data_IF_301804366525
#
_entry.id   IF_301804366525
#
_cell.length_a   1.000
_cell.length_b   1.000
_cell.length_c   1.000
_cell.angle_alpha   90.00
_cell.angle_beta   90.00
_cell.angle_gamma   90.00
#
_symmetry.space_group_name_H-M   'P 1'
#
loop_
_entity.id
_entity.type
_entity.pdbx_description
1 polymer ?
#
# COMPACT_ATOMS: atom_id res chain seq x y z
N UNK A 1 19.61 -7.99 -14.46
CA UNK A 1 18.55 -6.97 -14.39
C UNK A 1 17.73 -6.59 -13.38
N UNK A 2 17.71 -5.24 -12.66
CA UNK A 2 17.23 -4.86 -11.56
C UNK A 2 15.89 -4.44 -11.37
N UNK A 3 14.89 -4.06 -10.58
CA UNK A 3 13.75 -4.05 -10.38
C UNK A 3 13.39 -2.97 -11.06
N UNK A 4 12.31 -1.75 -11.55
CA UNK A 4 12.17 -0.84 -12.43
C UNK A 4 11.28 -0.10 -11.54
N UNK A 5 11.15 1.31 -12.30
CA UNK A 5 10.00 2.04 -11.79
C UNK A 5 8.32 1.56 -12.17
N UNK A 6 8.28 0.86 -13.15
CA UNK A 6 7.18 -0.50 -13.51
C UNK A 6 6.73 -1.09 -12.32
N UNK A 7 8.06 -1.46 -12.28
CA UNK A 7 7.80 -2.90 -11.48
C UNK A 7 7.22 -2.56 -10.14
N UNK A 8 7.82 -1.36 -9.28
CA UNK A 8 7.50 -0.08 -8.08
C UNK A 8 5.78 0.14 -8.15
N UNK A 9 5.41 0.32 -9.48
CA UNK A 9 3.54 1.06 -9.84
C UNK A 9 3.26 -0.08 -9.70
N UNK A 10 3.01 -1.38 -10.44
CA UNK A 10 2.60 -2.72 -9.99
C UNK A 10 2.68 -3.30 -8.36
N UNK A 11 3.55 -2.96 -7.85
CA UNK A 11 4.01 -3.74 -6.57
C UNK A 11 3.02 -2.88 -5.68
N UNK A 12 2.95 -0.99 -5.83
CA UNK A 12 1.68 -0.68 -5.08
C UNK A 12 0.51 -0.45 -5.49
N UNK A 13 0.25 -1.13 -6.23
CA UNK A 13 -1.29 -1.91 -7.15
C UNK A 13 -1.35 -3.08 -6.45
N UNK A 14 -0.62 -3.68 -6.42
CA UNK A 14 -0.64 -5.67 -5.40
C UNK A 14 -0.92 -4.84 -4.53
N UNK A 15 -0.48 -4.35 -3.51
CA UNK A 15 -0.54 -3.57 -2.51
C UNK A 15 -1.70 -3.83 -1.62
N UNK A 16 -2.77 -2.82 -2.69
CA UNK A 16 -4.06 -2.72 -2.60
C UNK A 16 -5.00 -4.15 -2.00
N UNK A 17 -4.61 -5.23 -3.20
CA UNK A 17 -5.47 -6.26 -2.62
C UNK A 17 -4.58 -7.39 -2.21
N UNK A 18 -3.00 -7.28 -1.75
CA UNK A 18 -2.36 -7.99 -0.55
C UNK A 18 -1.74 -7.30 0.09
N UNK A 19 -1.33 -7.10 1.55
CA UNK A 19 -0.46 -6.32 1.91
C UNK A 19 0.56 -7.27 2.57
N UNK A 20 0.66 -8.42 2.66
CA UNK A 20 1.44 -9.33 3.11
C UNK A 20 1.20 -10.74 1.59
N UNK A 21 1.94 -10.37 0.58
CA UNK A 21 2.07 -11.23 -0.41
C UNK A 21 3.28 -12.32 -0.48
N UNK A 22 2.80 -13.48 -0.38
CA UNK A 22 4.53 -14.32 -0.42
C UNK A 22 4.81 -14.26 -1.21
N UNK A 23 6.16 -15.16 -1.06
CA UNK A 23 7.10 -15.38 -2.12
C UNK A 23 6.86 -15.43 -3.57
N UNK A 24 5.42 -16.89 -3.39
CA UNK A 24 5.35 -17.80 -4.63
C UNK A 24 4.39 -16.97 -5.13
N UNK A 25 3.78 -15.46 -4.35
CA UNK A 25 2.57 -14.29 -5.59
C UNK A 25 3.61 -13.49 -6.38
N UNK A 26 4.59 -13.27 -5.53
CA UNK A 26 5.89 -12.44 -5.83
C UNK A 26 6.36 -13.21 -7.38
N UNK A 27 6.51 -14.34 -7.29
CA UNK A 27 7.20 -14.95 -8.59
C UNK A 27 6.11 -15.29 -9.85
N UNK A 28 4.70 -15.46 -8.79
CA UNK A 28 3.77 -15.34 -10.36
C UNK A 28 3.51 -13.90 -10.95
N UNK A 29 3.40 -13.18 -10.19
CA UNK A 29 2.69 -11.38 -10.86
C UNK A 29 4.16 -10.47 -11.09
N UNK A 30 5.65 -11.03 -10.93
CA UNK A 30 6.88 -10.29 -11.72
C UNK A 30 7.20 -11.48 -12.39
N UNK A 31 6.55 -11.85 -13.35
CA UNK A 31 6.59 -12.97 -14.09
C UNK A 31 8.64 -12.79 -15.19
N UNK A 32 8.46 -11.62 -15.30
CA UNK A 32 9.46 -10.92 -16.27
C UNK A 32 10.59 -10.80 -15.14
N UNK A 33 10.60 -10.92 -13.83
CA UNK A 33 11.84 -10.40 -13.15
C UNK A 33 12.93 -11.73 -12.57
N UNK A 34 13.92 -11.70 -12.91
CA UNK A 34 14.57 -13.11 -12.14
C UNK A 34 14.93 -13.23 -10.65
N UNK A 35 14.43 -13.40 -9.64
CA UNK A 35 14.46 -13.56 -8.84
C UNK A 35 15.75 -14.26 -8.29
N UNK A 36 16.55 -12.82 -7.21
CA UNK A 36 18.12 -13.27 -6.49
C UNK A 36 17.68 -13.21 -5.20
N UNK A 37 18.41 -12.94 -4.06
CA UNK A 37 18.51 -12.32 -2.98
C UNK A 37 17.96 -11.14 -2.90
N UNK A 38 18.79 -10.15 -3.38
CA UNK A 38 18.87 -8.95 -3.62
C UNK A 38 17.53 -8.23 -4.00
N UNK A 39 17.09 -8.96 -5.42
CA UNK A 39 15.47 -8.56 -5.28
C UNK A 39 14.77 -8.90 -4.59
N UNK A 40 14.13 -9.47 -4.14
CA UNK A 40 13.79 -10.52 -2.97
C UNK A 40 13.54 -9.60 -1.61
N UNK A 41 14.59 -9.15 -1.42
CA UNK A 41 14.99 -8.57 -0.76
C UNK A 41 14.59 -6.87 -0.55
N UNK A 42 14.49 -6.35 -1.75
CA UNK A 42 14.17 -4.95 -2.55
C UNK A 42 12.55 -4.77 -2.55
N UNK A 43 12.03 -5.93 -2.57
CA UNK A 43 10.63 -6.77 -2.75
C UNK A 43 10.08 -6.34 -1.62
N UNK A 44 10.75 -7.32 -0.49
CA UNK A 44 10.19 -6.81 0.69
C UNK A 44 10.09 -5.38 1.74
N UNK A 45 10.77 -4.86 1.44
CA UNK A 45 11.00 -4.06 1.58
C UNK A 45 10.39 -2.37 1.28
N UNK A 46 10.30 -2.54 -0.38
CA UNK A 46 8.88 -2.18 -0.82
C UNK A 46 7.48 -2.25 -0.03
N UNK A 47 7.10 -3.48 0.48
CA UNK A 47 6.08 -3.89 0.98
C UNK A 47 6.16 -3.60 2.40
N UNK A 48 7.08 -4.01 2.86
CA UNK A 48 7.15 -2.96 4.34
C UNK A 48 6.72 -1.67 4.50
N UNK A 49 7.54 -0.48 3.57
CA UNK A 49 7.48 0.54 3.58
C UNK A 49 6.19 0.76 3.39
N UNK A 50 5.52 -0.33 2.18
CA UNK A 50 3.76 0.31 2.10
C UNK A 50 3.54 0.12 3.48
N UNK A 51 3.11 -0.89 4.09
CA UNK A 51 2.73 -1.31 5.51
C UNK A 51 2.62 -0.15 6.60
N UNK A 52 4.15 0.43 6.54
CA UNK A 52 4.39 1.25 7.73
C UNK A 52 3.22 2.43 7.36
N UNK A 53 3.72 2.83 6.10
CA UNK A 53 2.67 4.26 5.52
C UNK A 53 1.28 4.07 6.02
N UNK A 54 1.32 2.57 5.48
CA UNK A 54 -0.61 2.77 5.41
C UNK A 54 -1.14 2.69 7.14
N UNK A 55 -0.12 1.90 7.55
CA UNK A 55 -0.39 1.86 9.49
C UNK A 55 -0.40 3.18 10.12
N UNK A 56 0.51 3.77 9.37
CA UNK A 56 0.13 5.23 10.21
C UNK A 56 -0.53 6.21 9.49
N UNK A 57 -1.04 6.00 8.45
CA UNK A 57 -1.87 6.49 7.92
C UNK A 57 -3.55 6.30 9.13
N UNK A 58 -3.63 5.09 8.60
CA UNK A 58 -4.83 4.67 9.44
C UNK A 58 -4.94 4.58 11.17
N UNK A 59 -3.90 4.78 11.84
CA UNK A 59 -3.82 5.40 12.55
C UNK A 59 -4.27 6.73 13.48
N UNK A 60 -3.68 7.66 12.50
CA UNK A 60 -4.00 9.00 12.81
C UNK A 60 -5.33 9.16 12.12
N UNK A 61 -5.75 8.67 11.40
CA UNK A 61 -7.15 8.44 10.92
C UNK A 61 -8.22 8.25 12.10
N UNK A 62 -8.05 7.04 12.68
CA UNK A 62 -8.56 6.63 14.16
C UNK A 62 -8.78 7.00 15.30
N UNK A 63 -7.22 7.70 15.56
CA UNK A 63 -7.27 8.25 16.63
C UNK A 63 -8.32 9.80 16.06
N UNK A 64 -8.30 10.82 15.27
CA UNK A 64 -8.52 11.53 15.00
C UNK A 64 -10.23 11.50 15.25
N UNK A 65 -10.76 10.02 14.35
CA UNK A 65 -12.28 10.14 14.61
C UNK A 65 -12.67 9.75 16.59
N UNK A 66 -11.78 9.26 17.11
CA UNK A 66 -12.02 8.86 18.03
C UNK A 66 -11.82 10.44 19.15
N UNK A 67 -10.71 11.34 18.96
CA UNK A 67 -10.73 12.45 19.22
C UNK A 67 -12.24 13.47 19.35
N UNK A 68 -13.17 13.10 18.00
CA UNK A 68 -14.02 13.98 17.06
C UNK A 68 -15.11 13.36 17.99
N UNK A 69 -15.03 12.75 18.60
CA UNK A 69 -16.36 11.21 19.87
C UNK A 69 -16.80 10.40 18.83
N UNK A 70 -16.00 10.14 17.83
CA UNK A 70 -16.39 8.76 17.49
C UNK A 70 -16.75 7.39 18.27
N UNK A 71 -17.62 6.93 18.69
CA UNK A 71 -17.75 5.77 19.96
C UNK A 71 -17.74 4.69 19.38
N UNK A 72 -17.93 4.39 18.00
CA UNK A 72 -18.05 2.81 17.39
C UNK A 72 -17.66 2.70 16.20
N UNK A 73 -16.99 1.46 15.88
CA UNK A 73 -16.00 1.18 14.67
C UNK A 73 -17.05 1.31 13.09
N UNK A 74 -18.47 0.96 13.44
CA UNK A 74 -19.78 1.31 12.69
C UNK A 74 -19.90 2.66 12.41
N UNK A 75 -19.79 3.51 12.76
CA UNK A 75 -19.78 4.78 12.87
C UNK A 75 -18.64 5.74 11.81
N UNK A 76 -17.46 4.97 11.93
CA UNK A 76 -16.59 5.25 10.73
C UNK A 76 -16.63 5.24 9.26
N UNK A 77 -16.98 6.28 8.81
CA UNK A 77 -16.82 6.23 7.24
C UNK A 77 -15.46 6.65 6.61
N UNK A 78 -15.35 6.08 5.36
CA UNK A 78 -14.03 7.03 4.77
C UNK A 78 -14.75 6.93 3.05
N UNK A 79 -15.13 7.99 2.76
CA UNK A 79 -15.27 9.33 1.68
C UNK A 79 -14.07 8.98 0.71
N UNK A 80 -14.46 8.81 -0.31
CA UNK A 80 -13.39 9.30 -1.17
C UNK A 80 -12.66 10.81 -1.02
N UNK A 81 -13.98 11.78 -0.67
CA UNK A 81 -13.25 12.81 0.21
C UNK A 81 -12.19 13.75 1.52
N UNK A 82 -12.49 11.70 2.16
CA UNK A 82 -11.83 11.80 3.48
C UNK A 82 -10.16 11.99 3.47
N UNK A 83 -10.13 12.67 4.01
CA UNK A 83 -7.92 13.26 4.09
C UNK A 83 -7.48 11.56 4.11
N UNK A 84 -7.93 10.98 4.59
CA UNK A 84 -7.22 9.13 4.51
C UNK A 84 -7.29 8.67 2.85
N UNK A 85 -8.37 8.89 2.55
CA UNK A 85 -8.21 8.60 0.79
C UNK A 85 -7.36 9.16 0.04
N UNK A 86 -6.98 10.86 0.35
CA UNK A 86 -6.41 11.54 -0.07
C UNK A 86 -4.84 11.33 -0.36
N UNK A 87 -4.39 11.10 1.44
CA UNK A 87 -3.25 10.52 1.66
C UNK A 87 -2.72 9.01 0.87
N UNK A 88 -3.60 8.43 1.26
CA UNK A 88 -3.59 7.02 0.49
C UNK A 88 -2.84 7.27 -1.19
N UNK A 89 -4.06 7.88 -1.43
CA UNK A 89 -4.11 8.19 -3.58
C UNK A 89 -2.96 8.65 -3.49
N UNK A 90 -2.64 10.15 -2.82
CA UNK A 90 -1.15 10.42 -3.29
C UNK A 90 0.15 10.14 -2.72
N UNK A 91 -0.01 9.08 -2.30
CA UNK A 91 1.14 7.89 -1.83
C UNK A 91 1.37 6.87 -2.94
N UNK A 92 -0.19 5.96 -3.45
CA UNK A 92 0.41 5.00 -4.04
C UNK A 92 -0.33 4.88 -5.39
N UNK A 93 -0.67 6.23 -5.43
CA UNK A 93 -1.23 6.35 -7.27
C UNK A 93 -0.86 7.50 -7.43
N UNK A 94 0.48 8.06 -7.13
CA UNK A 94 0.74 9.74 -7.53
C UNK A 94 0.82 10.27 -9.10
N UNK A 95 0.57 9.54 -9.92
CA UNK A 95 -0.44 9.64 -11.55
C UNK A 95 -1.49 9.77 -11.57
N UNK A 96 -2.73 9.19 -11.31
CA UNK A 96 -3.93 9.01 -10.94
C UNK A 96 -3.93 8.17 -11.81
N UNK A 97 -3.28 7.16 -11.84
CA UNK A 97 -3.75 5.91 -13.19
C UNK A 97 -4.81 4.94 -13.07
N UNK A 98 -5.23 5.01 -11.68
CA UNK A 98 -6.36 4.39 -11.23
C UNK A 98 -7.23 4.75 -10.83
N UNK A 99 -8.61 4.55 -10.85
CA UNK A 99 -9.81 5.16 -10.57
C UNK A 99 -10.69 4.26 -9.28
#
# INVERSE_FOLDING_TARGET
>A
EGLSPNHLKKAKLMFFYTRYPSSNMLKMFFSDVKFNRCITSQLIKWFSNFREFYYIQMEKFARQAINDGVTGAEEISVSRDSELFRALNMHYNKANDFE
#
